data_IF_174277498494
#
_entry.id   IF_174277498494
#
_cell.length_a   1.000
_cell.length_b   1.000
_cell.length_c   1.000
_cell.angle_alpha   90.00
_cell.angle_beta   90.00
_cell.angle_gamma   90.00
#
_symmetry.space_group_name_H-M   'P 1'
#
loop_
_entity.id
_entity.type
_entity.pdbx_description
1 polymer ?
#
# COMPACT_ATOMS: atom_id res chain seq x y z
N UNK A 1 12.02 17.50 23.91
CA UNK A 1 10.69 17.13 24.23
C UNK A 1 9.02 16.38 23.35
N UNK A 2 8.41 16.37 23.43
CA UNK A 2 7.37 16.49 22.18
C UNK A 2 7.24 18.16 21.56
N UNK A 3 7.86 18.11 20.93
CA UNK A 3 8.23 19.46 20.23
C UNK A 3 7.80 19.60 18.86
N UNK A 4 7.11 21.02 18.31
CA UNK A 4 7.01 21.58 17.18
C UNK A 4 7.63 22.48 16.38
N UNK A 5 8.38 22.54 15.42
CA UNK A 5 9.17 23.48 14.85
C UNK A 5 8.89 23.60 13.71
N UNK A 6 8.99 24.94 13.20
CA UNK A 6 8.33 25.50 11.64
C UNK A 6 9.28 26.80 11.15
N UNK A 7 9.88 26.39 10.42
CA UNK A 7 11.05 27.00 9.54
C UNK A 7 10.54 27.93 8.96
N UNK A 8 9.32 28.28 8.09
CA UNK A 8 8.39 29.19 7.32
C UNK A 8 9.26 29.64 6.07
N UNK A 9 10.23 30.33 5.82
CA UNK A 9 9.84 30.31 4.59
C UNK A 9 12.19 30.73 4.44
N UNK A 10 12.59 29.90 3.27
CA UNK A 10 14.16 30.31 3.62
C UNK A 10 14.72 28.96 3.66
N UNK A 11 15.78 28.58 3.93
CA UNK A 11 16.39 27.52 4.07
C UNK A 11 16.64 27.36 5.52
N UNK A 12 16.08 26.29 6.23
CA UNK A 12 16.17 26.52 7.56
C UNK A 12 16.89 25.09 7.96
N UNK A 13 16.97 24.80 9.69
CA UNK A 13 17.78 23.91 10.15
C UNK A 13 17.18 23.33 11.34
N UNK A 14 15.93 22.78 11.32
CA UNK A 14 15.52 21.72 12.41
C UNK A 14 15.66 21.02 12.91
N UNK A 15 15.97 21.28 14.53
CA UNK A 15 16.55 19.99 15.44
C UNK A 15 15.41 19.67 16.26
N UNK A 16 14.76 18.43 16.48
CA UNK A 16 13.93 18.06 17.63
C UNK A 16 14.68 17.98 18.48
N UNK A 17 15.30 16.40 19.03
CA UNK A 17 16.17 16.11 19.68
C UNK A 17 15.88 14.37 20.17
N UNK A 18 14.98 14.84 21.37
CA UNK A 18 14.54 13.46 22.04
C UNK A 18 12.90 13.79 22.29
N UNK A 19 12.18 12.92 22.08
CA UNK A 19 11.02 12.63 21.88
C UNK A 19 10.30 12.77 20.85
N UNK A 20 9.00 12.82 20.71
CA UNK A 20 8.44 12.31 19.36
C UNK A 20 7.48 14.23 18.85
N UNK A 21 8.81 14.64 17.88
CA UNK A 21 8.74 15.67 17.33
C UNK A 21 7.62 16.15 15.85
N UNK A 22 7.64 17.34 15.38
CA UNK A 22 7.08 17.39 14.37
C UNK A 22 7.81 18.62 13.83
N UNK A 23 8.16 18.49 12.49
CA UNK A 23 9.10 19.17 12.06
C UNK A 23 8.66 19.32 10.44
N UNK A 24 8.47 20.92 10.28
CA UNK A 24 7.99 21.67 9.39
C UNK A 24 8.62 22.38 8.35
N UNK A 25 9.41 22.16 7.86
CA UNK A 25 10.52 23.53 7.02
C UNK A 25 9.75 24.63 6.52
N UNK A 26 8.73 24.64 5.93
CA UNK A 26 8.07 25.35 5.32
C UNK A 26 8.65 25.54 3.72
N UNK A 27 8.61 26.84 3.20
CA UNK A 27 9.28 27.13 1.88
C UNK A 27 10.37 26.90 1.76
N UNK A 28 11.09 26.61 0.73
CA UNK A 28 12.79 26.45 1.06
C UNK A 28 13.25 25.17 0.48
N UNK A 29 14.91 25.53 0.61
CA UNK A 29 15.04 23.95 0.93
C UNK A 29 16.03 23.38 2.52
N UNK A 30 15.21 22.45 3.51
CA UNK A 30 15.09 22.39 4.50
C UNK A 30 16.41 21.26 4.97
N UNK A 31 17.00 21.73 6.28
CA UNK A 31 17.55 19.96 6.61
C UNK A 31 16.21 20.18 8.03
N UNK A 32 15.88 18.50 7.94
CA UNK A 32 14.74 18.27 8.91
C UNK A 32 15.79 17.32 9.93
N UNK A 33 15.92 17.11 11.15
CA UNK A 33 17.05 16.38 12.45
C UNK A 33 15.40 16.45 13.38
N UNK A 34 14.67 15.14 13.31
CA UNK A 34 14.02 14.64 14.46
C UNK A 34 14.52 14.20 15.66
N UNK A 35 15.79 13.26 15.42
CA UNK A 35 16.19 12.80 16.97
C UNK A 35 16.46 11.37 17.05
N UNK A 36 15.52 11.78 18.04
CA UNK A 36 15.29 10.05 19.27
C UNK A 36 13.44 10.02 19.45
N UNK A 37 12.91 9.48 18.84
CA UNK A 37 11.82 9.63 18.97
C UNK A 37 10.73 9.14 17.95
N UNK A 38 9.36 9.10 17.63
CA UNK A 38 8.66 8.79 16.28
C UNK A 38 8.26 10.25 15.99
N UNK A 39 8.82 10.24 14.97
CA UNK A 39 8.74 11.93 14.22
C UNK A 39 8.33 12.09 13.13
N UNK A 40 7.62 13.27 13.15
CA UNK A 40 6.92 13.49 11.79
C UNK A 40 7.56 14.59 10.85
N UNK A 41 8.11 14.58 9.68
CA UNK A 41 8.56 15.55 8.67
C UNK A 41 7.07 16.06 7.89
N UNK A 42 7.02 17.07 7.77
CA UNK A 42 5.99 17.65 6.44
C UNK A 42 7.34 18.52 5.03
N UNK A 43 7.41 17.92 4.30
CA UNK A 43 8.08 18.05 3.02
C UNK A 43 7.51 19.03 1.90
N UNK A 44 7.53 19.58 1.35
CA UNK A 44 7.00 21.19 0.31
C UNK A 44 8.18 20.66 -0.53
N UNK A 45 9.35 20.55 -0.79
CA UNK A 45 10.58 20.79 -1.48
C UNK A 45 11.26 19.67 -2.01
N UNK A 46 11.03 19.10 -2.78
CA UNK A 46 12.53 17.61 -3.41
C UNK A 46 13.67 17.88 -2.88
N UNK A 47 13.99 19.24 -2.89
CA UNK A 47 14.84 19.31 -2.12
C UNK A 47 15.80 19.30 -0.34
N UNK A 48 14.51 19.17 0.18
CA UNK A 48 14.65 18.94 1.84
C UNK A 48 15.27 17.76 1.97
N UNK A 49 16.00 17.71 3.29
CA UNK A 49 16.40 16.33 3.66
C UNK A 49 16.55 16.54 5.43
N UNK A 50 15.84 15.21 4.97
CA UNK A 50 15.12 14.46 6.32
C UNK A 50 16.57 13.73 6.69
N UNK A 51 17.29 13.73 8.13
CA UNK A 51 18.20 13.22 8.80
C UNK A 51 17.41 12.69 10.33
N UNK A 52 17.55 11.00 9.68
CA UNK A 52 17.00 9.93 10.51
C UNK A 52 18.16 9.24 11.01
N UNK A 53 18.43 9.45 12.71
CA UNK A 53 19.51 8.12 13.19
C UNK A 53 18.75 6.55 13.06
N UNK A 54 19.84 5.79 13.26
CA UNK A 54 19.30 3.96 13.37
C UNK A 54 18.65 3.82 14.54
N UNK A 55 17.51 2.90 14.86
CA UNK A 55 17.00 2.71 15.89
C UNK A 55 15.99 4.20 16.62
N UNK A 56 16.45 5.16 15.88
CA UNK A 56 15.78 6.56 16.85
C UNK A 56 14.41 6.16 16.68
N UNK A 57 13.42 6.00 15.79
CA UNK A 57 12.03 5.39 16.29
C UNK A 57 11.26 4.38 15.35
N UNK A 58 9.87 5.36 14.64
CA UNK A 58 9.30 4.91 13.54
C UNK A 58 8.10 6.31 12.68
N UNK A 59 9.36 6.88 11.81
CA UNK A 59 9.09 8.30 11.39
C UNK A 59 8.12 8.13 10.50
N UNK A 60 7.73 9.31 10.25
CA UNK A 60 6.68 9.49 9.24
C UNK A 60 6.78 10.72 8.45
N UNK A 61 6.97 10.25 7.18
CA UNK A 61 7.16 11.57 5.95
C UNK A 61 5.93 11.83 5.51
N UNK A 62 5.37 13.40 5.27
CA UNK A 62 4.35 13.89 4.95
C UNK A 62 4.68 14.56 4.07
N UNK A 63 4.53 14.24 2.39
CA UNK A 63 5.38 14.80 1.23
C UNK A 63 4.06 15.60 0.49
N UNK A 64 3.85 16.57 0.02
CA UNK A 64 3.78 17.55 -0.70
C UNK A 64 4.09 17.28 -2.41
N UNK A 65 5.21 16.67 -2.45
CA UNK A 65 5.82 16.41 -3.71
C UNK A 65 5.91 15.16 -3.93
N UNK A 66 6.90 14.65 -5.08
CA UNK A 66 7.52 13.35 -5.26
C UNK A 66 8.48 12.97 -4.10
N UNK A 67 8.36 12.10 -3.27
CA UNK A 67 9.40 11.26 -2.57
C UNK A 67 9.78 10.09 -2.33
N UNK A 68 10.93 10.33 -1.47
CA UNK A 68 12.25 9.16 -1.74
C UNK A 68 12.30 8.83 -0.05
N UNK A 69 11.62 7.96 0.54
CA UNK A 69 12.78 7.37 1.81
C UNK A 69 13.51 7.15 1.96
N UNK A 70 14.48 8.25 2.79
CA UNK A 70 15.98 7.88 3.09
C UNK A 70 16.10 6.87 3.96
N UNK A 71 17.24 6.78 3.94
CA UNK A 71 17.63 5.78 5.76
C UNK A 71 16.68 6.11 7.00
N UNK A 72 16.27 4.35 7.44
CA UNK A 72 15.55 4.65 8.55
C UNK A 72 14.95 5.40 9.17
N UNK A 73 14.02 5.29 8.01
CA UNK A 73 12.40 6.01 7.86
C UNK A 73 11.25 4.84 7.54
N UNK A 74 10.16 4.83 7.39
CA UNK A 74 9.29 3.84 7.82
C UNK A 74 8.26 4.05 7.35
N UNK A 75 7.44 5.22 7.40
CA UNK A 75 6.31 5.63 7.36
C UNK A 75 6.34 6.90 5.82
N UNK A 76 5.59 7.16 4.67
CA UNK A 76 5.28 8.18 3.93
C UNK A 76 3.79 7.77 3.46
N UNK A 77 3.57 9.61 3.60
CA UNK A 77 1.98 10.15 3.10
C UNK A 77 2.05 11.14 1.91
N UNK A 78 1.71 10.69 1.29
CA UNK A 78 1.47 11.82 -0.19
C UNK A 78 0.55 12.54 0.36
N UNK A 79 0.34 14.30 0.19
CA UNK A 79 -0.84 14.73 1.12
C UNK A 79 -0.89 16.01 -0.11
N UNK A 80 0.34 16.03 -0.99
CA UNK A 80 -0.13 16.90 -2.18
C UNK A 80 -1.35 16.63 -3.21
N UNK A 81 -2.13 17.39 -4.06
CA UNK A 81 -3.32 17.29 -4.36
C UNK A 81 -2.85 16.53 -6.14
N UNK A 82 -1.72 16.94 -6.85
CA UNK A 82 -1.17 16.35 -8.20
C UNK A 82 -1.21 14.66 -8.18
N UNK A 83 -1.05 14.16 -9.27
CA UNK A 83 0.08 12.78 -9.67
C UNK A 83 1.48 12.66 -9.13
N UNK A 84 2.32 12.49 -7.49
CA UNK A 84 3.15 12.26 -6.88
C UNK A 84 3.11 11.03 -6.72
N UNK A 85 4.78 10.92 -6.53
CA UNK A 85 5.10 9.53 -6.53
C UNK A 85 5.29 9.16 -5.11
N UNK A 86 5.80 7.94 -4.45
CA UNK A 86 6.81 7.67 -3.95
C UNK A 86 7.64 6.34 -3.75
N UNK A 87 8.61 6.53 -2.79
CA UNK A 87 9.84 5.32 -3.13
C UNK A 87 9.92 4.86 -1.74
N UNK A 88 9.64 3.82 -1.23
CA UNK A 88 10.49 3.52 0.28
C UNK A 88 12.03 3.35 0.09
N UNK A 89 12.26 2.28 0.93
CA UNK A 89 13.82 2.06 0.76
C UNK A 89 13.77 0.52 1.62
N UNK A 90 15.27 0.38 2.04
CA UNK A 90 15.20 -1.43 2.33
C UNK A 90 14.45 -1.63 3.79
N UNK A 91 13.64 -1.31 4.46
CA UNK A 91 13.20 -1.17 5.51
C UNK A 91 11.78 -1.84 5.35
N UNK A 92 11.10 -2.38 6.24
CA UNK A 92 9.39 -2.56 6.40
C UNK A 92 8.83 -1.52 6.06
N UNK A 93 7.98 -0.84 4.96
CA UNK A 93 7.60 0.43 4.78
C UNK A 93 6.06 0.62 4.79
N UNK A 94 5.14 1.85 5.16
CA UNK A 94 4.00 1.79 4.92
C UNK A 94 4.10 3.05 3.90
N UNK A 95 3.69 2.74 3.06
CA UNK A 95 3.54 4.15 1.90
C UNK A 95 2.02 4.47 1.38
N UNK A 96 1.38 5.33 1.48
CA UNK A 96 0.06 6.07 1.45
C UNK A 96 0.06 6.69 0.09
N UNK A 97 -0.72 6.36 -1.21
CA UNK A 97 -0.73 7.67 -1.52
C UNK A 97 -1.83 8.60 -1.24
N UNK A 98 -1.92 9.31 -2.50
CA UNK A 98 -3.41 10.68 -2.48
C UNK A 98 -4.40 10.09 -3.45
N UNK A 99 -5.39 10.80 -3.51
CA UNK A 99 -6.33 11.26 -4.39
C UNK A 99 -5.79 11.36 -6.06
N UNK A 100 -4.23 11.57 -6.22
CA UNK A 100 -4.08 11.05 -7.65
C UNK A 100 -3.87 10.20 -8.39
N UNK A 101 -2.82 9.91 -9.63
CA UNK A 101 -3.09 8.69 -10.22
C UNK A 101 -1.22 8.57 -9.54
N UNK A 102 -0.89 8.03 -8.55
CA UNK A 102 0.58 7.42 -8.07
C UNK A 102 1.34 6.88 -8.48
N UNK A 103 2.67 7.07 -8.67
CA UNK A 103 3.21 5.25 -8.52
C UNK A 103 3.70 5.09 -7.50
N UNK A 104 3.57 4.34 -6.32
CA UNK A 104 4.31 3.90 -5.08
C UNK A 104 5.11 2.44 -5.20
N UNK A 105 6.70 2.45 -4.97
CA UNK A 105 7.22 1.48 -4.64
C UNK A 105 7.81 1.10 -3.90
N UNK A 106 7.48 -0.15 -2.86
CA UNK A 106 8.02 -0.27 -1.99
C UNK A 106 9.73 -0.44 -1.29
N UNK A 107 10.12 -1.16 -1.99
CA UNK A 107 11.58 -1.26 -2.42
C UNK A 107 11.96 -3.09 -1.48
N UNK A 108 13.08 -2.87 -0.83
CA UNK A 108 13.32 -4.07 -0.29
C UNK A 108 12.42 -3.96 0.95
N UNK A 109 12.06 -5.22 1.69
CA UNK A 109 11.39 -5.24 2.53
C UNK A 109 9.97 -5.93 3.23
N UNK A 110 9.06 -6.05 3.84
CA UNK A 110 7.78 -6.49 4.00
C UNK A 110 7.22 -4.77 3.66
N UNK A 111 6.87 -4.33 2.26
CA UNK A 111 5.67 -3.50 2.65
C UNK A 111 4.42 -3.36 2.25
N UNK A 112 3.63 -2.23 2.86
CA UNK A 112 2.51 -2.04 2.60
C UNK A 112 1.98 -0.86 2.19
N UNK A 113 1.87 -1.37 0.65
CA UNK A 113 1.23 0.14 -0.11
C UNK A 113 -0.25 0.34 -0.54
N UNK A 114 -0.78 1.41 0.19
CA UNK A 114 -2.03 1.43 0.06
C UNK A 114 -1.91 3.25 -1.11
N UNK A 115 -2.46 3.09 -2.61
CA UNK A 115 -2.92 3.89 -3.11
C UNK A 115 -3.80 4.96 -3.35
N UNK A 116 -4.94 4.58 -2.20
CA UNK A 116 -5.97 5.21 -1.85
C UNK A 116 -7.27 5.53 -3.30
N UNK A 117 -7.08 6.60 -3.91
CA UNK A 117 -8.24 7.13 -5.02
C UNK A 117 -7.18 7.45 -5.98
N UNK A 118 -7.46 7.18 -7.64
CA UNK A 118 -6.14 7.10 -8.35
C UNK A 118 -6.78 6.02 -9.64
N UNK A 119 -5.64 6.07 -10.29
CA UNK A 119 -5.44 5.07 -11.58
C UNK A 119 -3.94 4.93 -11.06
N UNK A 120 -3.75 3.70 -9.69
CA UNK A 120 -2.70 3.83 -9.62
C UNK A 120 -1.12 2.76 -9.73
N UNK A 121 -0.14 2.84 -9.66
CA UNK A 121 1.03 1.55 -9.88
C UNK A 121 1.68 1.39 -9.02
N UNK A 122 1.33 0.00 -8.37
CA UNK A 122 1.94 -0.04 -6.98
C UNK A 122 3.15 -1.36 -7.39
N UNK A 123 4.03 -1.27 -6.70
CA UNK A 123 5.23 -2.44 -6.80
C UNK A 123 5.55 -2.53 -5.68
N UNK A 124 5.61 -3.97 -5.06
CA UNK A 124 6.30 -4.30 -3.67
C UNK A 124 7.14 -4.11 -3.69
N UNK A 125 7.93 -5.21 -4.72
CA UNK A 125 9.69 -5.42 -4.81
C UNK A 125 10.02 -6.57 -4.75
N UNK A 126 10.63 -6.44 -3.73
CA UNK A 126 11.42 -7.46 -2.88
C UNK A 126 10.94 -7.80 -1.19
N UNK A 127 9.96 -8.94 -0.68
CA UNK A 127 9.67 -8.83 0.34
C UNK A 127 8.32 -9.58 0.11
N UNK A 128 7.88 -9.68 1.82
CA UNK A 128 6.33 -10.16 1.61
C UNK A 128 5.38 -9.10 2.02
N UNK A 129 4.94 -8.67 0.75
CA UNK A 129 4.10 -7.14 0.54
C UNK A 129 3.11 -7.19 0.71
N UNK A 130 2.12 -6.10 1.29
CA UNK A 130 0.32 -6.09 1.00
C UNK A 130 0.34 -5.14 0.28
N UNK A 131 -0.21 -5.22 -0.68
CA UNK A 131 -0.86 -4.02 -1.85
C UNK A 131 -2.07 -4.26 -2.10
N UNK A 132 -2.46 -2.48 -1.76
CA UNK A 132 -4.24 -2.35 -1.95
C UNK A 132 -4.12 -0.82 -3.11
N UNK A 133 -4.72 -1.05 -3.85
CA UNK A 133 -5.01 -0.26 -4.84
C UNK A 133 -6.02 1.12 -4.91
N UNK A 134 -6.75 0.72 -4.43
CA UNK A 134 -8.28 1.30 -3.75
C UNK A 134 -9.02 1.58 -4.75
N UNK A 135 -9.25 3.04 -4.60
CA UNK A 135 -10.76 3.46 -5.66
C UNK A 135 -9.99 3.70 -7.03
N UNK A 136 -10.29 3.20 -8.71
CA UNK A 136 -10.06 3.23 -9.14
C UNK A 136 -9.26 2.00 -10.11
N UNK A 137 -8.36 2.40 -11.41
CA UNK A 137 -8.18 1.28 -11.98
C UNK A 137 -6.42 1.20 -11.65
N UNK A 138 -6.30 0.04 -11.12
CA UNK A 138 -5.10 0.15 -10.80
C UNK A 138 -4.01 -1.22 -11.40
N UNK A 139 -2.76 -0.69 -11.18
CA UNK A 139 -1.78 -2.12 -11.58
C UNK A 139 -1.12 -2.16 -10.50
N UNK A 140 -0.95 -3.35 -9.78
CA UNK A 140 -0.27 -4.21 -8.36
C UNK A 140 0.38 -4.98 -9.10
N UNK A 141 1.49 -4.69 -8.46
CA UNK A 141 2.99 -5.59 -8.74
C UNK A 141 3.54 -6.38 -8.02
N UNK A 142 3.68 -7.94 -7.39
CA UNK A 142 3.64 -8.04 -6.05
C UNK A 142 5.53 -7.96 -5.99
N UNK A 143 6.19 -8.74 -6.78
CA UNK A 143 7.73 -8.77 -6.99
C UNK A 143 7.85 -10.12 -6.46
N UNK A 144 9.23 -10.46 -5.93
CA UNK A 144 9.47 -11.32 -5.42
C UNK A 144 9.54 -11.67 -3.89
N UNK A 145 8.37 -12.70 -3.05
CA UNK A 145 7.92 -13.03 -1.70
C UNK A 145 6.79 -13.63 -1.97
N UNK A 146 5.97 -13.42 -0.70
CA UNK A 146 4.57 -13.76 -1.05
C UNK A 146 3.79 -12.96 -0.78
N UNK A 147 3.38 -12.28 -1.88
CA UNK A 147 2.39 -10.97 -1.76
C UNK A 147 0.44 -11.04 -0.97
N UNK A 148 0.29 -10.26 -0.38
CA UNK A 148 -0.94 -9.94 -0.37
C UNK A 148 -1.73 -8.89 -1.48
N UNK A 149 -2.42 -9.22 -2.55
CA UNK A 149 -2.74 -8.18 -2.98
C UNK A 149 -4.60 -7.90 -2.32
N UNK A 150 -4.54 -6.79 -1.46
CA UNK A 150 -5.85 -6.63 -0.86
C UNK A 150 -7.02 -5.71 -1.65
N UNK A 151 -8.25 -6.69 -2.01
CA UNK A 151 -9.23 -5.93 -3.15
C UNK A 151 -10.13 -6.15 -2.01
N UNK A 152 -10.03 -5.68 -1.15
CA UNK A 152 -11.47 -5.91 -0.09
C UNK A 152 -12.52 -4.09 -0.09
N UNK A 153 -12.06 -3.35 -1.07
CA UNK A 153 -12.22 -1.66 -1.00
C UNK A 153 -13.50 -1.91 -1.97
N UNK A 154 -14.06 -0.43 -2.22
CA UNK A 154 -15.27 -0.68 -2.58
C UNK A 154 -14.40 -0.23 -3.97
N UNK A 155 -14.53 -0.67 -5.65
CA UNK A 155 -14.47 -1.01 -6.55
C UNK A 155 -15.20 0.01 -7.29
N UNK A 156 -15.47 1.57 -7.14
CA UNK A 156 -15.54 2.42 -7.72
C UNK A 156 -14.39 2.82 -8.59
N UNK A 157 -14.77 2.95 -10.19
CA UNK A 157 -13.67 3.39 -11.21
C UNK A 157 -13.00 2.08 -12.26
N UNK A 158 -13.11 0.95 -12.14
CA UNK A 158 -12.84 -0.09 -12.65
C UNK A 158 -12.56 -1.28 -12.16
N UNK A 159 -11.75 -1.52 -13.10
CA UNK A 159 -10.90 -2.96 -12.91
C UNK A 159 -9.56 -2.91 -12.77
N UNK A 160 -8.78 -3.53 -11.37
CA UNK A 160 -7.52 -3.70 -11.24
C UNK A 160 -7.08 -4.54 -11.59
N UNK A 161 -5.58 -4.70 -12.04
CA UNK A 161 -4.44 -5.56 -12.52
C UNK A 161 -3.91 -6.09 -12.32
N UNK A 162 -3.40 -7.22 -11.15
CA UNK A 162 -2.22 -8.07 -11.09
C UNK A 162 -1.20 -8.27 -11.93
N UNK A 163 -0.08 -7.53 -12.43
CA UNK A 163 0.63 -7.85 -13.03
C UNK A 163 1.68 -9.09 -13.15
N UNK A 164 2.13 -9.62 -11.85
CA UNK A 164 2.55 -10.85 -12.07
C UNK A 164 2.43 -11.84 -10.97
N UNK A 165 1.34 -11.82 -10.66
CA UNK A 165 0.94 -12.93 -9.52
C UNK A 165 1.47 -14.39 -9.57
N UNK A 166 2.35 -14.73 -8.26
CA UNK A 166 3.23 -16.45 -8.46
C UNK A 166 2.43 -17.63 -7.53
N UNK A 167 1.52 -18.26 -7.95
CA UNK A 167 0.82 -19.26 -7.57
C UNK A 167 1.60 -19.91 -6.59
N UNK A 168 0.97 -20.19 -5.37
CA UNK A 168 1.66 -20.74 -4.56
C UNK A 168 1.96 -20.12 -3.31
N UNK A 169 2.44 -18.56 -3.82
CA UNK A 169 3.46 -17.51 -2.96
C UNK A 169 2.63 -16.61 -2.82
N UNK A 170 1.32 -16.17 -3.46
CA UNK A 170 0.67 -15.34 -3.43
C UNK A 170 -0.65 -15.44 -3.31
N UNK A 171 -1.46 -14.34 -2.51
CA UNK A 171 -2.32 -14.59 -2.01
C UNK A 171 -3.22 -12.98 -2.29
N UNK A 172 -4.56 -13.43 -2.78
CA UNK A 172 -5.47 -11.97 -3.25
C UNK A 172 -6.76 -12.16 -1.93
N UNK A 173 -6.64 -10.83 -1.37
CA UNK A 173 -7.57 -10.70 -0.34
C UNK A 173 -8.90 -10.21 -0.97
N UNK A 174 -9.77 -11.28 -1.16
CA UNK A 174 -11.27 -10.05 -1.37
C UNK A 174 -12.42 -10.22 -0.03
N UNK A 175 -13.19 -8.95 -0.36
CA UNK A 175 -14.59 -9.13 0.61
C UNK A 175 -15.60 -9.56 0.55
N UNK A 176 -16.36 -10.85 1.73
CA UNK A 176 -17.42 -11.51 1.27
C UNK A 176 -18.54 -10.85 0.46
N UNK A 177 -18.91 -9.20 0.79
CA UNK A 177 -19.73 -7.93 0.22
C UNK A 177 -19.91 -8.31 -1.39
N UNK A 178 -18.06 -8.37 -1.56
CA UNK A 178 -18.34 -8.45 -2.92
C UNK A 178 -18.88 -9.95 -3.94
N UNK A 179 -18.93 -11.07 -3.18
CA UNK A 179 -19.25 -12.35 -3.21
C UNK A 179 -20.62 -12.20 -3.50
N UNK A 180 -21.22 -11.31 -2.98
CA UNK A 180 -22.98 -11.26 -3.40
C UNK A 180 -23.45 -12.51 -2.45
N UNK A 181 -24.28 -12.06 -1.60
CA UNK A 181 -25.31 -13.42 -1.14
C UNK A 181 -26.21 -13.80 -2.06
N UNK A 182 -26.65 -13.01 -3.11
CA UNK A 182 -27.47 -13.02 -4.35
C UNK A 182 -26.54 -14.08 -5.68
N UNK A 183 -25.90 -15.07 -5.56
CA UNK A 183 -25.53 -15.67 -6.42
C UNK A 183 -25.68 -16.91 -6.01
N UNK A 184 -26.28 -17.69 -6.93
CA UNK A 184 -26.62 -19.47 -6.48
C UNK A 184 -25.31 -20.09 -6.25
N UNK A 185 -25.59 -21.13 -5.84
CA UNK A 185 -24.75 -22.32 -5.36
C UNK A 185 -23.63 -22.71 -6.58
N UNK A 186 -22.51 -22.37 -6.65
CA UNK A 186 -21.80 -22.90 -7.75
C UNK A 186 -21.81 -21.96 -8.81
N UNK A 187 -21.77 -20.80 -8.58
CA UNK A 187 -22.00 -19.86 -9.78
C UNK A 187 -20.31 -19.58 -9.81
N UNK A 188 -20.27 -19.56 -11.61
CA UNK A 188 -19.24 -18.53 -12.23
C UNK A 188 -18.87 -17.62 -11.80
N UNK A 189 -17.68 -17.14 -10.90
CA UNK A 189 -18.09 -15.62 -10.50
C UNK A 189 -17.54 -14.75 -11.94
N UNK A 190 -18.55 -13.66 -12.06
CA UNK A 190 -18.58 -13.20 -13.59
C UNK A 190 -17.50 -12.83 -13.67
N UNK A 191 -17.11 -12.63 -15.37
CA UNK A 191 -15.81 -12.58 -15.76
C UNK A 191 -15.52 -10.95 -15.64
N UNK A 192 -16.47 -10.18 -15.42
CA UNK A 192 -16.05 -8.97 -14.86
C UNK A 192 -15.36 -8.68 -13.65
N UNK A 193 -15.57 -9.46 -12.61
CA UNK A 193 -14.76 -9.78 -11.21
C UNK A 193 -13.34 -9.46 -10.81
N UNK A 194 -12.37 -10.26 -12.26
CA UNK A 194 -11.09 -10.55 -12.11
C UNK A 194 -10.08 -10.48 -13.19
N UNK A 195 -9.21 -9.89 -14.12
CA UNK A 195 -8.48 -10.45 -14.89
C UNK A 195 -7.03 -10.67 -14.52
N UNK A 196 -6.71 -11.66 -14.53
CA UNK A 196 -4.90 -12.15 -14.16
C UNK A 196 -4.72 -11.18 -15.34
N UNK A 197 -3.02 -11.25 -15.25
CA UNK A 197 -2.25 -10.27 -16.60
C UNK A 197 -1.85 -11.59 -17.01
N UNK A 198 -0.53 -11.83 -17.82
CA UNK A 198 -0.21 -12.14 -19.31
C UNK A 198 0.03 -13.91 -19.20
N UNK A 199 -0.38 -14.39 -17.38
CA UNK A 199 -0.46 -15.77 -17.54
C UNK A 199 -1.90 -16.13 -18.21
N UNK A 200 -3.32 -15.12 -18.29
CA UNK A 200 -4.36 -15.53 -18.67
C UNK A 200 -4.06 -15.72 -20.22
N UNK A 201 -4.61 -16.93 -20.96
CA UNK A 201 -4.17 -17.15 -21.78
C UNK A 201 -5.49 -17.15 -23.22
N UNK A 202 -6.71 -16.54 -22.40
CA UNK A 202 -7.70 -16.64 -23.02
C UNK A 202 -8.88 -15.86 -22.26
N UNK A 203 -9.46 -15.09 -22.45
CA UNK A 203 -11.04 -14.17 -22.08
C UNK A 203 -11.85 -15.11 -21.12
N UNK A 204 -11.40 -16.24 -21.06
CA UNK A 204 -12.49 -17.88 -20.61
C UNK A 204 -12.15 -17.79 -19.17
N UNK A 205 -10.77 -17.85 -18.81
CA UNK A 205 -10.17 -17.64 -17.61
C UNK A 205 -10.93 -17.53 -16.67
N UNK A 206 -11.59 -18.24 -15.19
CA UNK A 206 -13.00 -17.91 -14.75
C UNK A 206 -11.79 -18.26 -13.04
N UNK A 207 -12.21 -17.61 -12.05
CA UNK A 207 -11.85 -18.22 -10.67
C UNK A 207 -13.73 -18.50 -10.54
N UNK A 208 -13.44 -19.89 -10.00
CA UNK A 208 -15.01 -20.55 -9.19
C UNK A 208 -14.57 -20.68 -7.69
N UNK A 209 -16.18 -20.23 -7.04
CA UNK A 209 -15.69 -20.22 -5.07
C UNK A 209 -17.18 -21.50 -4.88
N UNK A 210 -16.55 -22.69 -4.35
CA UNK A 210 -17.49 -23.43 -3.78
C UNK A 210 -17.89 -22.56 -2.41
N UNK A 211 -19.16 -22.16 -2.32
CA UNK A 211 -19.41 -22.40 -1.48
C UNK A 211 -19.70 -23.88 -0.14
N UNK A 212 -19.70 -24.49 -0.79
CA UNK A 212 -19.76 -25.56 0.37
C UNK A 212 -18.90 -25.56 1.00
N UNK A 213 -17.61 -25.84 0.60
CA UNK A 213 -16.13 -26.07 1.31
C UNK A 213 -15.56 -24.81 1.48
N UNK A 214 -15.54 -23.49 0.91
CA UNK A 214 -15.25 -22.42 0.73
C UNK A 214 -14.29 -22.29 0.38
N UNK A 215 -13.92 -22.76 -1.01
CA UNK A 215 -12.35 -23.67 -1.83
C UNK A 215 -12.66 -22.45 -2.80
N UNK A 216 -11.48 -21.67 -3.18
CA UNK A 216 -11.71 -20.73 -4.92
C UNK A 216 -10.62 -21.93 -5.18
N UNK A 217 -11.09 -21.92 -7.09
CA UNK A 217 -10.27 -22.56 -7.73
C UNK A 217 -10.08 -21.72 -9.59
N UNK A 218 -9.24 -22.25 -9.70
CA UNK A 218 -9.08 -21.50 -10.97
C UNK A 218 -9.40 -22.75 -12.23
N UNK A 219 -10.07 -22.44 -13.03
CA UNK A 219 -10.59 -23.89 -14.21
C UNK A 219 -9.64 -24.16 -15.12
N UNK A 220 -8.11 -23.48 -14.87
CA UNK A 220 -7.13 -25.05 -15.68
C UNK A 220 -6.08 -25.16 -15.01
N UNK A 221 -5.58 -24.79 -14.16
CA UNK A 221 -4.99 -25.27 -13.27
C UNK A 221 -4.68 -25.68 -11.58
N UNK A 222 -4.73 -26.39 -11.00
CA UNK A 222 -4.60 -26.47 -9.62
C UNK A 222 -5.28 -25.30 -8.33
N UNK A 223 -4.69 -26.05 -7.75
CA UNK A 223 -5.77 -25.39 -6.46
C UNK A 223 -5.04 -24.29 -6.14
N UNK A 224 -5.60 -22.66 -5.83
CA UNK A 224 -5.24 -21.67 -5.27
C UNK A 224 -5.14 -21.64 -3.91
N UNK A 225 -4.32 -21.29 -3.24
CA UNK A 225 -4.73 -20.93 -1.48
C UNK A 225 -4.91 -19.60 -1.43
N UNK A 226 -6.36 -19.48 -1.06
CA UNK A 226 -6.93 -18.03 -0.55
C UNK A 226 -7.27 -18.27 1.06
N UNK A 227 -5.86 -17.70 1.40
CA UNK A 227 -5.96 -17.46 2.84
C UNK A 227 -7.41 -16.48 3.65
N UNK A 228 -8.37 -17.45 4.21
CA UNK A 228 -9.58 -17.05 4.79
C UNK A 228 -9.00 -16.30 6.21
N UNK A 229 -9.37 -15.16 6.27
CA UNK A 229 -9.54 -14.50 7.22
C UNK A 229 -10.63 -14.30 8.31
N UNK A 230 -11.26 -15.61 9.12
CA UNK A 230 -12.22 -15.85 9.71
C UNK A 230 -12.14 -15.06 11.12
N UNK A 231 -12.11 -14.12 11.03
CA UNK A 231 -12.70 -13.78 12.64
C UNK A 231 -14.13 -13.31 12.51
N UNK A 232 -14.81 -14.71 13.05
CA UNK A 232 -16.23 -14.23 13.92
C UNK A 232 -16.37 -13.49 15.30
N UNK A 233 -17.40 -12.83 15.09
CA UNK A 233 -17.75 -11.89 15.89
C UNK A 233 -18.36 -12.94 17.12
N UNK A 234 -17.31 -12.83 18.35
CA UNK A 234 -17.86 -13.67 19.28
C UNK A 234 -19.05 -13.11 19.74
N UNK A 235 -20.21 -13.78 19.33
CA UNK A 235 -21.77 -13.79 19.98
C UNK A 235 -21.71 -13.97 21.89
N UNK A 236 -21.89 -12.75 22.25
CA UNK A 236 -22.08 -12.90 24.18
C UNK A 236 -23.05 -13.46 24.51
N UNK A 237 -23.24 -15.19 24.82
CA UNK A 237 -24.06 -15.64 25.08
C UNK A 237 -24.52 -14.85 26.45
N UNK A 238 -26.08 -15.27 26.39
CA UNK A 238 -27.17 -14.88 27.32
C UNK A 238 -27.02 -13.57 27.78
#
# INVERSE_FOLDING_TARGET
GNDSLFGSSGNDTLLGGVGDDSLNGGAGTDSLDGGVGNDIYTVDNVNDLIIEYLDAGTDLVNSSVNWVLGNNLENLTLTGTGAINGTGNSLNNILMGNNGANTLTGGDGNDSLFGNSGNDTLFGSAGDDLIAGGVGRDVLTGGTGQDSFNLTGTRIGGYDTIADFTLGEDTILISKAEFGLVQSQNTTLDSGLFRLGTTAITASDRFMYDQTTGNLSLTRMGLVRLHKFFKLPSSPIR
#
